data_IF_960807097038
#
_entry.id   IF_960807097038
#
_cell.length_a   1.000
_cell.length_b   1.000
_cell.length_c   1.000
_cell.angle_alpha   90.00
_cell.angle_beta   90.00
_cell.angle_gamma   90.00
#
_symmetry.space_group_name_H-M   'P 1'
#
loop_
_entity.id
_entity.type
_entity.pdbx_description
1 polymer ?
#
# COMPACT_ATOMS: atom_id res chain seq x y z
N UNK A 1 3.98 25.76 3.00
CA UNK A 1 4.99 24.72 2.27
C UNK A 1 3.59 23.78 1.59
N UNK A 2 4.21 23.19 0.17
CA UNK A 2 3.05 23.32 -0.72
C UNK A 2 3.45 21.75 -0.73
N UNK A 3 2.37 20.59 -1.10
CA UNK A 3 2.85 19.35 -1.07
C UNK A 3 2.23 18.62 -2.11
N UNK A 4 2.67 18.16 -3.29
CA UNK A 4 2.43 18.24 -4.74
C UNK A 4 2.26 16.54 -4.94
N UNK A 5 1.03 15.95 -5.25
CA UNK A 5 1.19 14.13 -6.00
C UNK A 5 1.20 14.00 -7.24
N UNK A 6 2.46 13.68 -7.87
CA UNK A 6 1.89 13.61 -8.91
C UNK A 6 2.97 12.49 -10.12
N UNK A 7 2.51 12.28 -10.99
CA UNK A 7 3.96 10.46 -11.60
C UNK A 7 4.72 11.26 -12.67
N UNK A 8 4.84 12.54 -12.64
CA UNK A 8 6.13 13.90 -13.01
C UNK A 8 6.80 14.41 -12.41
N UNK A 9 7.54 14.26 -11.64
CA UNK A 9 7.80 14.97 -10.70
C UNK A 9 8.95 16.09 -11.38
N UNK A 10 9.24 17.30 -10.85
CA UNK A 10 10.05 18.44 -11.44
C UNK A 10 11.19 18.53 -10.43
N UNK A 11 11.18 18.19 -9.72
CA UNK A 11 12.77 18.25 -8.35
C UNK A 11 13.42 19.68 -8.24
N UNK A 12 12.35 20.66 -8.17
CA UNK A 12 12.41 21.93 -8.30
C UNK A 12 12.47 22.46 -6.45
N UNK A 13 12.09 21.57 -5.77
CA UNK A 13 11.99 21.72 -3.98
C UNK A 13 12.73 20.21 -3.86
N UNK A 14 11.44 19.65 -2.48
CA UNK A 14 12.08 18.33 -2.46
C UNK A 14 11.25 17.55 -2.98
N UNK A 15 11.84 16.26 -2.17
CA UNK A 15 10.77 15.34 -2.95
C UNK A 15 10.78 14.06 -2.39
N UNK A 16 10.42 13.30 -2.06
CA UNK A 16 9.95 12.08 -1.14
C UNK A 16 9.33 10.87 -2.19
N UNK A 17 10.23 9.96 -2.31
CA UNK A 17 9.71 8.71 -3.29
C UNK A 17 9.06 9.05 -4.48
N UNK A 18 9.69 9.97 -5.39
CA UNK A 18 9.74 10.66 -6.36
C UNK A 18 10.68 10.25 -8.06
N UNK A 19 11.68 9.10 -7.77
CA UNK A 19 12.18 8.76 -8.90
C UNK A 19 13.56 9.66 -8.67
N UNK A 20 14.24 9.85 -7.82
CA UNK A 20 15.26 10.79 -7.78
C UNK A 20 15.57 10.58 -6.32
N UNK A 21 17.27 10.58 -6.22
CA UNK A 21 17.36 10.69 -4.75
C UNK A 21 19.04 11.11 -5.27
N UNK A 22 19.35 12.07 -4.01
CA UNK A 22 20.64 12.71 -4.04
C UNK A 22 21.54 13.33 -2.48
N UNK A 23 20.39 12.72 -1.82
CA UNK A 23 20.18 13.15 0.00
C UNK A 23 20.60 14.20 0.67
N UNK A 24 20.31 15.69 -0.33
CA UNK A 24 19.97 16.50 0.29
C UNK A 24 18.77 17.54 -0.16
N UNK A 25 18.06 17.06 -1.25
CA UNK A 25 16.69 17.53 -1.61
C UNK A 25 15.45 16.16 -2.29
N UNK A 26 16.46 15.21 -2.25
CA UNK A 26 15.41 14.12 -3.32
C UNK A 26 16.14 12.85 -2.40
N UNK A 27 15.28 11.90 -1.76
CA UNK A 27 14.88 10.93 -1.53
C UNK A 27 14.11 9.92 -1.63
N UNK A 28 14.70 8.87 -2.01
CA UNK A 28 13.97 7.86 -3.04
C UNK A 28 15.30 6.39 -2.02
N UNK A 29 13.94 5.04 -2.32
CA UNK A 29 14.90 3.99 -2.15
C UNK A 29 14.59 2.68 -2.61
N UNK A 30 13.54 3.11 -3.69
CA UNK A 30 12.74 1.98 -4.68
C UNK A 30 13.82 1.99 -6.05
N UNK A 31 13.65 0.68 -6.52
CA UNK A 31 14.78 -0.11 -7.85
C UNK A 31 16.14 0.37 -7.70
N UNK A 32 16.23 1.32 -8.66
CA UNK A 32 18.12 1.28 -8.93
C UNK A 32 18.37 2.14 -7.00
N UNK A 33 17.49 2.75 -6.29
CA UNK A 33 17.71 3.47 -5.27
C UNK A 33 17.81 2.50 -3.73
N UNK A 34 17.89 1.28 -4.03
CA UNK A 34 17.36 0.10 -2.57
C UNK A 34 18.38 0.17 -1.85
N UNK A 35 19.67 0.72 -2.20
CA UNK A 35 21.18 0.99 -1.32
C UNK A 35 20.89 2.18 -0.39
N UNK A 36 19.76 3.04 -0.87
CA UNK A 36 19.87 4.32 0.09
C UNK A 36 18.46 3.98 1.08
N UNK A 37 18.66 4.41 2.26
CA UNK A 37 17.51 3.83 3.58
C UNK A 37 16.29 5.16 3.07
N UNK A 38 15.25 3.89 3.19
CA UNK A 38 13.85 4.37 3.28
C UNK A 38 13.26 6.01 3.55
N UNK A 39 12.84 6.43 3.32
CA UNK A 39 12.25 7.83 4.22
C UNK A 39 11.69 7.75 5.37
N UNK A 40 11.24 6.74 6.31
CA UNK A 40 10.92 6.50 7.17
C UNK A 40 12.60 6.74 8.45
N UNK A 41 13.43 5.78 8.20
CA UNK A 41 14.49 5.75 8.78
C UNK A 41 15.69 6.51 7.93
N UNK A 42 15.58 7.84 7.15
CA UNK A 42 16.61 8.51 6.65
C UNK A 42 16.46 9.94 7.78
N UNK A 43 17.98 9.61 8.46
CA UNK A 43 18.08 10.77 9.28
C UNK A 43 18.63 11.95 9.00
N UNK A 44 18.91 11.64 7.49
CA UNK A 44 19.78 12.54 6.99
C UNK A 44 18.43 13.73 5.81
N UNK A 45 17.26 13.14 5.94
CA UNK A 45 16.22 14.39 5.62
C UNK A 45 16.02 15.67 6.43
N UNK A 46 16.39 16.74 5.72
CA UNK A 46 16.66 18.21 6.71
C UNK A 46 15.36 18.48 7.27
N UNK A 47 15.24 19.71 7.68
CA UNK A 47 13.74 20.47 7.81
C UNK A 47 13.92 21.10 6.81
N UNK A 48 13.12 21.01 5.64
CA UNK A 48 12.71 22.17 4.54
C UNK A 48 12.60 23.78 4.56
N UNK A 49 12.69 24.15 3.36
CA UNK A 49 12.96 25.91 3.45
C UNK A 49 11.04 25.94 3.73
N UNK A 50 10.88 27.21 4.49
CA UNK A 50 9.86 28.25 4.21
C UNK A 50 9.48 27.98 2.54
N UNK A 51 7.76 28.04 2.25
CA UNK A 51 7.66 27.92 1.16
C UNK A 51 7.98 27.41 0.41
N UNK A 52 9.11 25.81 0.20
CA UNK A 52 9.05 25.24 -0.34
C UNK A 52 8.36 24.46 -1.18
N UNK A 53 8.35 23.50 -1.93
CA UNK A 53 7.61 22.22 -2.69
C UNK A 53 8.60 20.78 -2.11
N UNK A 54 7.05 20.14 -1.84
CA UNK A 54 7.35 18.21 -1.87
C UNK A 54 6.90 17.64 -2.56
N UNK A 55 7.35 17.61 -3.59
CA UNK A 55 6.90 16.25 -4.49
C UNK A 55 6.72 14.91 -4.28
N UNK A 56 5.62 13.84 -4.35
CA UNK A 56 5.46 13.01 -3.96
C UNK A 56 4.43 11.74 -5.24
N UNK A 57 5.22 11.03 -5.37
CA UNK A 57 4.21 9.67 -5.93
C UNK A 57 3.25 9.33 -5.82
N UNK A 58 3.68 8.70 -4.69
CA UNK A 58 2.53 8.22 -3.85
C UNK A 58 2.38 8.65 -2.37
N UNK A 59 1.42 8.36 -1.68
CA UNK A 59 1.44 8.02 -0.31
C UNK A 59 0.83 6.99 0.47
N UNK A 60 2.04 6.54 1.49
CA UNK A 60 1.74 5.86 2.36
C UNK A 60 2.46 6.17 3.78
N UNK A 61 2.82 5.33 4.79
CA UNK A 61 3.39 5.18 6.00
C UNK A 61 4.52 6.29 6.17
N UNK A 62 5.46 5.15 4.82
CA UNK A 62 7.41 5.28 4.53
C UNK A 62 6.99 6.88 4.71
N UNK A 63 6.27 7.35 2.78
CA UNK A 63 6.41 8.54 2.32
C UNK A 63 5.80 9.43 3.47
N UNK A 64 4.93 9.09 4.48
CA UNK A 64 4.28 9.99 5.38
C UNK A 64 5.37 10.36 6.20
N UNK A 65 6.31 9.44 6.88
CA UNK A 65 7.28 10.38 7.67
C UNK A 65 8.64 10.43 7.34
N UNK A 66 8.65 10.57 5.91
CA UNK A 66 9.23 11.05 5.12
C UNK A 66 8.84 13.15 5.06
N UNK A 67 7.80 13.13 4.66
CA UNK A 67 6.97 13.80 4.85
C UNK A 67 7.11 15.41 6.72
N UNK A 68 7.07 14.36 7.29
CA UNK A 68 7.12 14.62 8.83
C UNK A 68 8.51 15.45 8.85
N UNK A 69 9.32 14.54 8.66
CA UNK A 69 10.91 15.19 8.29
C UNK A 69 11.41 16.03 8.04
N UNK A 70 10.63 16.41 6.73
CA UNK A 70 10.69 17.56 6.13
C UNK A 70 10.00 19.14 6.86
N UNK A 71 8.74 18.66 7.38
CA UNK A 71 7.79 19.39 8.23
C UNK A 71 8.91 19.90 9.07
N UNK A 72 9.56 19.10 9.85
CA UNK A 72 10.04 19.16 11.15
C UNK A 72 8.90 18.79 12.30
N UNK A 73 8.30 17.88 12.02
CA UNK A 73 7.66 17.33 13.06
C UNK A 73 7.81 15.83 13.82
N UNK A 74 7.48 15.86 15.38
CA UNK A 74 7.63 14.72 14.99
C UNK A 74 7.16 13.53 15.06
N UNK A 75 8.32 12.68 15.00
CA UNK A 75 8.35 11.55 14.19
C UNK A 75 7.33 10.07 15.45
N UNK A 76 6.69 9.34 14.69
CA UNK A 76 5.97 8.16 15.83
C UNK A 76 6.56 7.80 16.47
N UNK A 77 6.37 7.16 17.39
CA UNK A 77 6.85 6.52 18.46
C UNK A 77 6.59 5.39 18.52
N UNK A 78 6.98 4.48 17.10
CA UNK A 78 7.33 2.92 16.96
C UNK A 78 8.35 2.65 16.35
N UNK A 79 8.44 1.14 16.15
CA UNK A 79 9.56 0.67 15.61
C UNK A 79 9.52 1.12 13.77
N UNK A 80 10.56 2.11 13.50
CA UNK A 80 10.41 2.38 12.08
C UNK A 80 11.11 1.75 11.32
N UNK A 81 12.25 0.46 11.77
CA UNK A 81 12.97 -0.74 11.53
C UNK A 81 12.01 -1.23 10.72
N UNK A 82 11.15 -1.82 11.27
CA UNK A 82 10.03 -2.88 11.57
C UNK A 82 8.91 -1.91 10.03
N UNK A 83 8.68 -0.85 10.60
CA UNK A 83 7.41 0.43 9.41
C UNK A 83 8.59 -0.12 7.84
N UNK A 84 9.89 0.30 7.68
CA UNK A 84 10.52 -0.14 6.44
C UNK A 84 10.72 -1.38 6.37
N UNK A 85 10.88 -2.26 6.93
CA UNK A 85 10.78 -3.68 6.59
C UNK A 85 9.37 -4.19 6.19
N UNK A 86 8.01 -3.47 7.00
CA UNK A 86 6.89 -3.85 6.40
C UNK A 86 6.32 -3.38 4.45
N UNK A 87 7.52 -2.17 4.45
CA UNK A 87 7.06 -1.15 3.79
C UNK A 87 7.64 -1.76 2.21
N UNK A 88 9.00 -2.44 2.31
CA UNK A 88 9.61 -3.17 1.40
C UNK A 88 9.09 -4.65 0.84
N UNK A 89 8.53 -5.48 2.39
CA UNK A 89 8.16 -6.59 1.77
C UNK A 89 6.78 -6.95 2.03
N UNK A 90 5.94 -6.38 2.40
CA UNK A 90 4.79 -6.10 3.00
C UNK A 90 4.38 -6.90 4.04
N UNK A 91 3.11 -6.39 4.85
CA UNK A 91 2.71 -6.66 5.97
C UNK A 91 2.92 -8.21 6.22
N UNK A 92 3.00 -9.36 5.55
CA UNK A 92 3.03 -10.92 5.85
C UNK A 92 4.45 -11.01 6.65
N UNK A 93 5.72 -10.20 6.61
CA UNK A 93 6.78 -10.20 7.31
C UNK A 93 6.60 -10.03 8.57
N UNK A 94 5.72 -9.07 9.01
CA UNK A 94 5.23 -8.36 10.62
C UNK A 94 4.12 -10.00 10.95
N UNK A 95 4.47 -10.68 11.84
CA UNK A 95 4.00 -12.35 12.71
C UNK A 95 2.96 -11.44 13.62
N UNK A 96 3.41 -10.66 14.49
CA UNK A 96 2.52 -9.62 15.32
C UNK A 96 1.41 -9.11 15.34
N UNK A 97 0.45 -9.23 14.82
CA UNK A 97 -0.54 -8.79 13.73
C UNK A 97 -1.38 -7.16 14.70
N UNK A 98 -0.12 -6.85 15.82
CA UNK A 98 -0.43 -5.63 16.65
C UNK A 98 0.43 -5.19 17.75
N UNK A 99 1.72 -5.42 16.29
CA UNK A 99 2.78 -4.65 16.38
C UNK A 99 2.36 -3.23 16.11
N UNK A 100 3.12 -2.06 16.86
CA UNK A 100 2.19 -0.90 16.29
C UNK A 100 2.92 0.16 15.20
N UNK A 101 4.02 -0.49 14.31
CA UNK A 101 4.57 -0.48 13.21
C UNK A 101 3.20 -1.00 11.99
N UNK A 102 2.71 -2.18 12.16
CA UNK A 102 1.84 -2.16 11.27
C UNK A 102 0.65 -1.79 11.15
N UNK A 103 0.26 -1.58 12.29
CA UNK A 103 -1.05 -0.89 12.55
C UNK A 103 -0.55 0.48 12.36
N UNK A 104 -0.09 1.20 12.55
CA UNK A 104 0.57 2.69 12.20
C UNK A 104 0.68 2.62 10.77
N UNK A 105 1.49 1.44 9.69
CA UNK A 105 0.66 1.51 7.96
C UNK A 105 -0.57 1.39 7.79
N UNK A 106 -1.41 0.42 8.56
CA UNK A 106 -2.76 0.14 8.25
C UNK A 106 -3.58 1.37 8.47
N UNK A 107 -3.40 2.12 10.01
CA UNK A 107 -3.93 3.60 10.10
C UNK A 107 -3.37 4.71 8.99
N UNK A 108 -2.68 5.00 9.02
CA UNK A 108 -1.95 5.87 8.03
C UNK A 108 -3.31 5.72 6.44
N UNK A 109 -3.05 4.05 5.57
CA UNK A 109 -3.62 4.09 4.29
C UNK A 109 -5.31 3.92 4.75
N UNK A 110 -6.02 3.92 5.56
CA UNK A 110 -7.21 4.23 5.89
C UNK A 110 -7.11 5.54 5.97
N UNK A 111 -6.38 6.39 6.22
CA UNK A 111 -6.88 7.87 6.51
C UNK A 111 -6.72 8.50 4.81
N UNK A 112 -5.83 8.03 4.16
CA UNK A 112 -5.48 8.37 2.79
C UNK A 112 -7.02 7.67 1.94
N UNK A 113 -7.80 6.74 2.50
CA UNK A 113 -8.92 6.61 1.41
C UNK A 113 -10.00 7.39 2.75
N UNK A 114 -10.56 7.65 3.23
CA UNK A 114 -10.92 8.53 4.22
C UNK A 114 -10.98 10.11 3.69
N UNK A 115 -9.77 10.00 3.65
CA UNK A 115 -9.68 11.98 3.06
C UNK A 115 -9.72 11.79 1.77
N UNK A 116 -9.74 10.94 0.68
CA UNK A 116 -10.06 10.58 -0.83
C UNK A 116 -8.63 11.16 -0.97
N UNK A 117 -7.64 10.97 -1.05
CA UNK A 117 -6.36 11.43 -1.27
C UNK A 117 -6.40 10.68 -3.04
N UNK A 118 -6.11 11.68 -3.91
CA UNK A 118 -6.42 11.80 -4.95
C UNK A 118 -5.31 10.45 -5.75
N UNK A 119 -5.69 9.34 -6.91
CA UNK A 119 -4.88 8.37 -7.31
C UNK A 119 -3.60 9.52 -7.93
N UNK A 120 -2.38 8.70 -8.00
CA UNK A 120 -1.66 9.53 -8.67
C UNK A 120 -1.68 9.47 -9.97
N UNK A 121 -1.43 10.67 -11.05
CA UNK A 121 -1.71 10.92 -12.22
C UNK A 121 -0.70 11.80 -12.78
N UNK A 122 -0.11 11.93 -14.19
CA UNK A 122 0.87 13.38 -14.70
C UNK A 122 -0.01 15.03 -13.91
N UNK A 123 -0.99 14.37 -13.97
CA UNK A 123 -1.76 16.29 -13.66
C UNK A 123 -1.20 16.30 -12.02
N UNK A 124 -0.59 17.55 -12.03
CA UNK A 124 -0.18 17.87 -10.37
C UNK A 124 -0.90 18.15 -9.26
N UNK A 125 -1.51 17.78 -8.62
CA UNK A 125 -2.10 17.78 -7.60
C UNK A 125 -1.48 18.39 -6.16
N UNK A 126 -2.03 19.55 -5.78
CA UNK A 126 -2.10 20.13 -4.36
C UNK A 126 -2.66 19.25 -3.31
N UNK A 127 -2.30 18.28 -2.41
CA UNK A 127 -2.36 17.62 -1.56
C UNK A 127 -1.90 17.94 -0.15
N UNK A 128 -1.79 19.88 -0.08
CA UNK A 128 -1.36 20.26 0.71
C UNK A 128 -2.05 19.77 2.24
N UNK A 129 -3.35 20.70 2.07
CA UNK A 129 -4.64 20.29 3.31
C UNK A 129 -5.20 19.09 3.44
N UNK A 130 -4.62 18.14 2.28
CA UNK A 130 -5.26 16.64 3.08
C UNK A 130 -4.28 16.39 4.05
N UNK A 131 -2.94 15.94 3.87
CA UNK A 131 -1.61 16.24 4.56
C UNK A 131 -1.80 17.09 5.88
N UNK A 132 -2.43 18.03 6.28
CA UNK A 132 -2.29 18.99 6.99
C UNK A 132 -3.47 18.33 8.00
N UNK A 133 -4.76 17.59 7.58
CA UNK A 133 -5.87 16.88 8.03
C UNK A 133 -5.19 15.53 8.52
N UNK A 134 -4.31 14.87 8.05
CA UNK A 134 -3.30 13.47 8.70
C UNK A 134 -3.11 14.07 10.39
N UNK A 135 -1.70 14.93 9.93
CA UNK A 135 -1.44 15.78 10.74
C UNK A 135 -2.10 16.40 12.27
N UNK A 136 -3.67 16.18 11.89
CA UNK A 136 -4.65 16.18 13.51
C UNK A 136 -4.47 15.51 14.10
N UNK A 137 -3.86 14.02 13.11
CA UNK A 137 -4.41 12.37 13.92
C UNK A 137 -2.90 12.55 15.05
N UNK A 138 -2.76 12.19 16.36
CA UNK A 138 -1.45 11.47 17.12
C UNK A 138 -1.29 10.24 16.45
N UNK A 139 -0.21 9.93 16.91
CA UNK A 139 0.32 8.43 16.61
C UNK A 139 -1.05 6.70 17.20
N UNK A 140 -1.09 7.40 18.42
CA UNK A 140 -2.10 6.19 18.89
C UNK A 140 -3.17 6.93 18.81
N UNK A 141 -4.14 7.32 17.86
CA UNK A 141 -5.04 8.19 17.30
C UNK A 141 -5.14 6.67 16.24
N UNK A 142 -3.67 6.94 15.23
CA UNK A 142 -3.81 6.52 14.06
C UNK A 142 -3.26 5.13 14.49
N UNK A 143 -2.53 4.56 15.08
CA UNK A 143 -2.94 3.12 15.66
C UNK A 143 -3.90 3.02 15.99
N UNK A 144 -4.98 3.29 16.28
CA UNK A 144 -6.54 2.97 16.81
C UNK A 144 -7.22 2.72 15.85
N UNK A 145 -7.22 3.28 14.63
CA UNK A 145 -7.73 3.03 13.11
C UNK A 145 -7.08 2.06 13.00
N UNK A 146 -5.88 1.65 13.03
CA UNK A 146 -5.23 0.31 12.28
C UNK A 146 -5.52 -0.76 12.91
N UNK A 147 -5.79 -1.19 14.25
CA UNK A 147 -6.46 -1.77 14.93
C UNK A 147 -7.70 -2.57 14.71
N UNK A 148 -8.50 -1.14 14.07
CA UNK A 148 -9.50 -1.29 13.49
C UNK A 148 -9.50 -2.16 12.20
N UNK A 149 -8.70 -1.82 11.46
CA UNK A 149 -8.60 -2.26 10.39
C UNK A 149 -7.86 -3.98 10.32
N UNK A 150 -7.30 -3.54 11.10
CA UNK A 150 -6.45 -4.93 11.24
C UNK A 150 -7.78 -6.44 11.99
N UNK A 151 -8.62 -5.86 12.74
CA UNK A 151 -9.48 -6.40 13.53
C UNK A 151 -10.34 -7.03 11.83
N UNK A 152 -10.85 -5.98 11.17
CA UNK A 152 -12.17 -5.98 10.36
C UNK A 152 -11.20 -7.17 9.02
N UNK A 153 -9.88 -7.09 8.74
CA UNK A 153 -9.30 -7.47 8.09
C UNK A 153 -8.97 -9.68 8.64
N UNK A 154 -8.65 -9.55 9.43
CA UNK A 154 -8.99 -10.54 9.99
C UNK A 154 -10.27 -11.45 10.34
N UNK A 155 -11.60 -10.81 10.49
CA UNK A 155 -12.81 -11.17 10.68
C UNK A 155 -13.10 -11.35 8.87
N UNK A 156 -12.67 -10.34 7.97
CA UNK A 156 -13.29 -10.49 6.43
C UNK A 156 -12.28 -11.98 6.12
N UNK A 157 -10.80 -12.30 6.58
CA UNK A 157 -10.03 -13.30 6.16
C UNK A 157 -10.40 -14.64 6.76
N UNK A 158 -12.06 -14.70 8.04
CA UNK A 158 -12.61 -15.88 8.01
C UNK A 158 -13.64 -15.75 7.55
N UNK A 159 -14.64 -14.69 7.19
CA UNK A 159 -16.04 -14.67 6.64
C UNK A 159 -16.18 -14.79 5.19
N UNK A 160 -15.39 -14.30 4.58
CA UNK A 160 -15.39 -14.10 2.80
C UNK A 160 -14.93 -15.25 1.96
N UNK A 161 -13.92 -16.35 2.88
CA UNK A 161 -14.02 -17.47 2.00
C UNK A 161 -14.52 -17.82 1.52
N UNK A 162 -14.58 -18.57 0.31
CA UNK A 162 -15.36 -19.29 -0.86
C UNK A 162 -14.71 -20.50 -1.14
N UNK A 163 -13.78 -20.68 -1.63
CA UNK A 163 -12.98 -21.85 -1.47
C UNK A 163 -11.53 -22.08 -1.06
N UNK A 164 -11.13 -23.11 -0.73
CA UNK A 164 -9.47 -23.74 -0.32
C UNK A 164 -8.81 -24.92 -1.28
N UNK A 165 -8.01 -24.66 -1.86
CA UNK A 165 -7.14 -25.46 -2.53
C UNK A 165 -5.80 -25.87 -2.61
N UNK A 166 -5.49 -26.75 -1.68
CA UNK A 166 -3.93 -27.02 -1.92
C UNK A 166 -3.04 -25.90 -1.33
N UNK A 167 -2.37 -25.22 -2.58
CA UNK A 167 -1.42 -23.53 -2.38
C UNK A 167 -2.36 -22.06 -2.86
N UNK A 168 -3.50 -22.72 -3.05
CA UNK A 168 -4.62 -21.56 -3.30
C UNK A 168 -5.64 -21.21 -3.02
N UNK A 169 -6.18 -19.92 -2.36
CA UNK A 169 -7.36 -19.62 -2.11
C UNK A 169 -8.45 -18.68 -2.68
N UNK A 170 -9.63 -18.56 -2.31
CA UNK A 170 -10.44 -17.91 -3.19
C UNK A 170 -11.42 -17.20 -2.18
N UNK A 171 -11.39 -15.51 -2.36
CA UNK A 171 -12.11 -15.07 -1.32
C UNK A 171 -13.20 -13.96 -2.49
N UNK A 172 -14.30 -13.70 -1.43
CA UNK A 172 -15.65 -12.97 -1.86
C UNK A 172 -15.72 -11.84 -1.34
N UNK A 173 -15.60 -10.94 -1.67
CA UNK A 173 -15.52 -9.27 -0.25
C UNK A 173 -16.37 -8.43 -0.91
N UNK A 174 -16.87 -7.50 -0.15
CA UNK A 174 -18.18 -6.19 0.10
C UNK A 174 -17.25 -5.52 0.27
N UNK A 175 -17.29 -3.91 0.20
CA UNK A 175 -16.60 -2.66 0.09
C UNK A 175 -16.55 -2.43 1.77
N UNK A 176 -17.03 -3.27 2.76
CA UNK A 176 -17.05 -3.30 4.28
C UNK A 176 -15.81 -4.01 4.49
N UNK A 177 -15.04 -5.09 3.96
CA UNK A 177 -14.30 -6.02 4.25
C UNK A 177 -13.06 -5.37 4.03
N UNK A 178 -12.11 -5.38 5.24
CA UNK A 178 -10.74 -4.88 5.12
C UNK A 178 -9.87 -5.86 4.46
N UNK A 179 -10.27 -7.21 3.79
CA UNK A 179 -9.38 -8.03 3.73
C UNK A 179 -7.91 -7.98 3.19
N UNK A 180 -6.76 -8.07 3.83
CA UNK A 180 -5.66 -8.33 3.44
C UNK A 180 -4.92 -9.23 3.08
N UNK A 181 -4.34 -9.28 1.38
CA UNK A 181 -4.42 -10.80 0.64
C UNK A 181 -3.51 -11.43 1.67
N UNK A 182 -2.21 -10.99 1.66
CA UNK A 182 -1.04 -11.25 2.01
C UNK A 182 -0.83 -12.09 3.21
N UNK A 183 -2.42 -11.69 4.68
CA UNK A 183 -2.53 -12.62 5.22
C UNK A 183 -2.70 -14.20 5.07
N UNK A 184 -2.95 -14.53 3.78
CA UNK A 184 -3.09 -15.86 3.49
C UNK A 184 -1.70 -16.99 2.97
N UNK A 185 -0.45 -15.72 3.01
CA UNK A 185 0.87 -16.46 3.12
C UNK A 185 1.22 -17.39 4.46
N UNK A 186 0.60 -16.68 5.47
CA UNK A 186 1.27 -17.37 6.48
C UNK A 186 0.62 -18.81 6.62
N UNK A 187 -0.65 -19.02 6.30
CA UNK A 187 -1.29 -20.26 6.35
C UNK A 187 -1.03 -20.95 5.04
N UNK A 188 -0.03 -20.52 4.06
CA UNK A 188 0.85 -21.86 3.35
C UNK A 188 0.20 -21.56 2.09
N UNK A 189 -0.48 -20.75 1.97
CA UNK A 189 -1.37 -20.51 0.29
C UNK A 189 0.13 -19.03 -0.65
N UNK A 190 0.25 -20.10 -1.59
CA UNK A 190 1.22 -19.13 -2.32
C UNK A 190 0.17 -18.06 -2.96
N UNK A 191 -0.83 -18.66 -3.55
CA UNK A 191 -2.21 -17.78 -4.67
C UNK A 191 -3.46 -17.61 -4.21
N UNK A 192 -3.76 -16.42 -4.25
CA UNK A 192 -5.05 -15.83 -3.03
C UNK A 192 -5.88 -15.45 -4.77
N UNK A 193 -7.01 -15.57 -4.69
CA UNK A 193 -8.08 -15.02 -5.75
C UNK A 193 -8.70 -14.00 -4.77
N UNK A 194 -9.29 -13.10 -5.26
CA UNK A 194 -10.03 -11.99 -4.55
C UNK A 194 -11.16 -11.35 -5.19
N UNK A 195 -12.25 -11.78 -5.50
CA UNK A 195 -13.59 -11.37 -6.04
C UNK A 195 -13.73 -10.06 -4.96
N UNK A 196 -13.80 -8.96 -5.91
CA UNK A 196 -14.28 -7.39 -4.80
C UNK A 196 -15.58 -7.58 -5.78
N UNK A 197 -16.69 -7.93 -5.12
CA UNK A 197 -17.94 -7.35 -5.09
C UNK A 197 -18.63 -5.95 -5.60
N UNK A 198 -17.51 -4.79 -5.07
CA UNK A 198 -17.97 -3.33 -4.85
C UNK A 198 -17.44 -2.93 -6.42
N UNK A 199 -16.51 -3.16 -6.78
CA UNK A 199 -16.15 -3.19 -7.93
C UNK A 199 -16.02 -3.70 -8.97
N UNK A 200 -17.21 -5.00 -9.26
CA UNK A 200 -16.79 -5.76 -9.75
C UNK A 200 -15.64 -6.85 -10.36
N UNK A 201 -14.43 -6.49 -9.76
CA UNK A 201 -13.38 -6.73 -10.47
C UNK A 201 -12.92 -8.49 -9.79
N UNK A 202 -11.31 -8.95 -10.20
CA UNK A 202 -11.02 -10.03 -9.75
C UNK A 202 -9.41 -9.72 -9.55
N UNK A 203 -8.77 -10.02 -8.54
CA UNK A 203 -7.38 -10.05 -8.49
C UNK A 203 -6.93 -11.03 -7.86
N UNK A 204 -5.44 -11.12 -8.54
CA UNK A 204 -4.79 -12.54 -7.93
C UNK A 204 -3.72 -11.87 -7.68
N UNK A 205 -3.16 -12.65 -6.02
CA UNK A 205 -2.11 -11.62 -5.70
C UNK A 205 -1.32 -13.42 -5.33
N UNK A 206 0.11 -13.36 -5.72
CA UNK A 206 1.15 -14.49 -5.12
C UNK A 206 1.82 -14.23 -4.21
N UNK A 207 1.79 -15.31 -3.22
CA UNK A 207 3.01 -14.81 -2.29
C UNK A 207 4.53 -14.61 -2.94
N UNK A 208 4.91 -13.46 -2.23
CA UNK A 208 6.35 -12.70 -2.96
C UNK A 208 7.97 -13.93 -3.07
N UNK A 209 7.61 -14.77 -2.09
CA UNK A 209 8.69 -15.73 -2.19
C UNK A 209 8.29 -17.01 -3.69
N UNK A 210 7.13 -17.44 -4.06
CA UNK A 210 6.43 -18.34 -4.88
C UNK A 210 6.90 -18.08 -6.17
N UNK A 211 7.12 -19.08 -6.67
CA UNK A 211 7.12 -18.74 -8.31
C UNK A 211 6.48 -17.92 -9.15
N UNK A 212 5.03 -17.80 -8.61
CA UNK A 212 3.57 -17.37 -9.40
C UNK A 212 3.57 -16.47 -9.94
N UNK A 213 3.58 -16.23 -11.30
CA UNK A 213 3.31 -14.72 -11.93
C UNK A 213 2.10 -15.03 -12.74
N UNK A 214 1.17 -13.72 -12.83
CA UNK A 214 0.15 -13.58 -13.52
C UNK A 214 -0.50 -12.62 -14.34
N UNK A 215 0.25 -11.34 -14.45
CA UNK A 215 0.40 -10.25 -14.72
C UNK A 215 1.19 -10.39 -16.53
N UNK A 216 0.29 -10.07 -17.93
CA UNK A 216 0.25 -10.60 -18.92
C UNK A 216 -0.32 -12.04 -18.90
N UNK A 217 -0.98 -12.81 -18.26
CA UNK A 217 -1.77 -13.65 -18.96
C UNK A 217 -2.97 -13.95 -18.91
N UNK A 218 -3.35 -14.77 -19.59
CA UNK A 218 -4.95 -15.06 -19.64
C UNK A 218 -5.41 -16.33 -18.54
N UNK A 219 -6.55 -16.20 -18.05
CA UNK A 219 -6.45 -17.53 -17.31
C UNK A 219 -8.05 -17.46 -17.21
N UNK A 220 -8.72 -18.73 -17.61
CA UNK A 220 -10.24 -18.60 -17.43
C UNK A 220 -11.10 -17.26 -18.55
N UNK A 221 -10.17 -16.91 -19.97
CA UNK A 221 -10.74 -15.99 -20.78
C UNK A 221 -10.20 -14.73 -20.11
N UNK A 222 -9.86 -14.43 -19.33
CA UNK A 222 -9.48 -13.23 -18.88
C UNK A 222 -8.22 -13.13 -18.52
N UNK A 223 -7.53 -11.85 -19.44
CA UNK A 223 -6.52 -11.48 -19.60
C UNK A 223 -6.16 -10.30 -18.09
N UNK A 224 -5.04 -10.42 -17.76
CA UNK A 224 -4.51 -10.19 -16.01
C UNK A 224 -3.31 -9.34 -16.36
N UNK A 225 -3.65 -8.39 -15.82
CA UNK A 225 -2.52 -6.91 -16.12
C UNK A 225 -2.53 -6.24 -14.85
N UNK A 226 -0.74 -5.64 -14.41
CA UNK A 226 -0.12 -5.07 -13.35
C UNK A 226 1.04 -5.75 -12.89
N UNK A 227 1.42 -5.76 -11.52
CA UNK A 227 2.57 -6.09 -11.12
C UNK A 227 2.24 -8.03 -11.26
N UNK A 228 3.84 -8.53 -11.48
CA UNK A 228 3.82 -9.66 -11.92
C UNK A 228 3.18 -11.30 -10.88
N UNK A 229 3.12 -10.35 -9.71
CA UNK A 229 2.94 -11.17 -8.57
C UNK A 229 1.20 -10.22 -7.99
N UNK A 230 1.39 -9.42 -8.32
CA UNK A 230 -0.33 -8.65 -7.72
C UNK A 230 -1.02 -8.25 -9.26
N UNK A 231 -1.58 -8.61 -9.72
CA UNK A 231 -2.94 -8.17 -11.11
C UNK A 231 -4.39 -8.48 -10.84
N UNK A 232 -4.86 -7.68 -11.99
CA UNK A 232 -6.11 -7.48 -11.72
C UNK A 232 -6.80 -7.53 -13.32
N UNK A 233 -8.15 -8.13 -13.17
CA UNK A 233 -8.98 -8.09 -14.21
C UNK A 233 -8.85 -6.56 -15.30
N UNK A 234 -9.62 -6.71 -16.57
CA UNK A 234 -8.78 -5.56 -17.46
C UNK A 234 -10.12 -4.51 -17.11
N UNK A 235 -9.60 -3.15 -16.73
CA UNK A 235 -10.12 -2.24 -16.25
C UNK A 235 -11.58 -1.72 -17.27
N UNK A 236 -12.61 -1.41 -16.55
CA UNK A 236 -13.89 -1.07 -17.13
C UNK A 236 -14.46 -2.42 -17.37
N UNK A 237 -14.03 -3.39 -17.20
CA UNK A 237 -14.84 -4.82 -17.50
C UNK A 237 -15.55 -5.54 -16.12
N UNK A 238 -16.65 -5.45 -15.92
CA UNK A 238 -17.25 -6.10 -14.66
C UNK A 238 -16.91 -7.38 -14.75
N UNK A 239 -17.00 -7.94 -13.57
CA UNK A 239 -16.39 -9.68 -13.45
C UNK A 239 -17.71 -9.89 -12.18
N UNK A 240 -17.76 -11.26 -12.02
CA UNK A 240 -18.83 -11.80 -11.37
C UNK A 240 -18.10 -13.02 -10.73
N UNK A 241 -18.96 -12.95 -9.39
CA UNK A 241 -18.01 -14.69 -8.69
C UNK A 241 -17.94 -15.78 -9.33
N UNK A 242 -18.70 -15.97 -10.26
CA UNK A 242 -18.84 -16.83 -11.05
C UNK A 242 -17.34 -17.27 -11.98
N UNK A 243 -17.02 -16.14 -12.46
CA UNK A 243 -15.91 -15.69 -13.24
C UNK A 243 -14.59 -16.17 -12.12
N UNK A 244 -14.82 -15.44 -11.29
CA UNK A 244 -13.79 -15.49 -10.19
C UNK A 244 -13.31 -16.83 -9.77
N UNK A 245 -14.64 -18.00 -9.53
CA UNK A 245 -14.71 -19.47 -9.52
C UNK A 245 -13.73 -20.44 -10.24
N UNK A 246 -14.14 -19.46 -11.82
CA UNK A 246 -13.34 -20.17 -12.97
C UNK A 246 -12.03 -20.00 -13.26
N UNK A 247 -11.51 -18.90 -12.53
CA UNK A 247 -10.02 -18.32 -12.90
C UNK A 247 -9.80 -19.22 -11.40
N UNK A 248 -9.98 -19.17 -9.92
CA UNK A 248 -9.37 -20.42 -9.19
C UNK A 248 -9.28 -21.32 -9.48
N UNK A 249 -10.30 -21.95 -10.17
CA UNK A 249 -10.31 -23.55 -10.52
C UNK A 249 -8.93 -23.93 -11.75
N UNK A 250 -8.83 -22.98 -12.66
CA UNK A 250 -7.96 -23.27 -13.73
C UNK A 250 -6.29 -22.70 -13.55
N UNK A 251 -6.47 -21.94 -12.53
CA UNK A 251 -5.24 -22.17 -11.51
C UNK A 251 -4.68 -22.69 -11.03
#
# INVERSE_FOLDING_TARGET
MRIILTSKPQFQGYSIEAGKVDNLKHFDHHGQFEHYPSPCNNNQIPIAEENSTIEITHMDADTYVGILRLLGKDLPNIDLEMLEQIDNNGSSICRDKYNKALLYQLGIGRLQRNLKIPRVSEERVDVTSIIEEILKYSTEKIIKIGEKVQESSEKAYINSLKRKQKNKILFSINAQDDLNPSRAYEDSYDIVVVYRQHYKTISIYCNPKSQYVFAGKEVAGIKFDGHPQSCGSPRGMEMTEEEALKVFEEI
#
